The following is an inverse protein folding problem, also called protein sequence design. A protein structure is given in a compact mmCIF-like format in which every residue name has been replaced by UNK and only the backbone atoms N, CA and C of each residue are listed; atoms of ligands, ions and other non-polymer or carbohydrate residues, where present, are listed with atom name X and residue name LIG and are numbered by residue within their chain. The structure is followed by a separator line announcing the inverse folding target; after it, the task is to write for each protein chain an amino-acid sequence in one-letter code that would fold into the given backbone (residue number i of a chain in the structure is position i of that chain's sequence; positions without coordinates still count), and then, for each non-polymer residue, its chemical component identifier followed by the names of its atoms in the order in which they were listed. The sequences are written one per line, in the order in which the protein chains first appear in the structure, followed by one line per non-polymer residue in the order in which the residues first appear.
data_IF_979700099181
#
_entry.id   IF_979700099181
#
_cell.length_a   1.000
_cell.length_b   1.000
_cell.length_c   1.000
_cell.angle_alpha   90.00
_cell.angle_beta   90.00
_cell.angle_gamma   90.00
#
_symmetry.space_group_name_H-M   'P 1'
#
loop_
_entity.id
_entity.type
_entity.pdbx_description
1 polymer ?
#
# COMPACT_ATOMS: atom_id res chain seq x y z
N UNK A 1 29.72 29.45 -24.41
CA UNK A 1 28.29 29.04 -24.02
C UNK A 1 28.38 27.36 -24.10
N UNK A 2 29.30 26.99 -23.36
CA UNK A 2 29.37 25.10 -23.49
C UNK A 2 29.05 24.68 -22.23
N UNK A 3 29.22 25.48 -21.28
CA UNK A 3 29.15 25.01 -19.76
C UNK A 3 27.65 25.15 -19.41
N UNK A 4 27.00 26.17 -20.14
CA UNK A 4 25.45 25.94 -19.74
C UNK A 4 24.50 24.66 -20.10
N UNK A 5 25.06 24.97 -21.68
CA UNK A 5 24.27 23.46 -22.37
C UNK A 5 24.98 22.06 -21.43
N UNK A 6 25.74 22.28 -21.30
CA UNK A 6 26.06 21.09 -20.26
C UNK A 6 25.62 20.28 -19.21
N UNK A 7 25.36 22.03 -18.39
CA UNK A 7 24.36 22.17 -17.23
C UNK A 7 23.13 21.53 -17.03
N UNK A 8 22.21 22.35 -18.13
CA UNK A 8 21.18 22.13 -18.74
C UNK A 8 20.91 20.42 -18.83
N UNK A 9 21.93 20.12 -19.72
CA UNK A 9 21.94 17.93 -20.13
C UNK A 9 22.24 17.65 -18.81
N UNK A 10 22.91 17.75 -18.00
CA UNK A 10 23.56 17.24 -16.76
C UNK A 10 21.96 17.28 -15.46
N UNK A 11 21.09 18.18 -15.81
CA UNK A 11 20.09 18.57 -15.09
C UNK A 11 18.82 17.88 -15.70
N UNK A 12 18.78 17.36 -16.75
CA UNK A 12 17.94 16.93 -17.62
C UNK A 12 17.85 15.47 -17.51
N UNK A 13 19.31 14.43 -17.23
CA UNK A 13 19.30 13.63 -16.87
C UNK A 13 19.57 12.98 -14.97
N UNK A 14 19.38 14.05 -14.59
CA UNK A 14 19.49 13.91 -13.09
C UNK A 14 17.95 13.51 -13.02
N UNK A 15 16.98 14.36 -13.35
CA UNK A 15 15.53 13.94 -13.70
C UNK A 15 15.13 13.02 -14.15
N UNK A 16 15.72 12.30 -14.87
CA UNK A 16 14.84 11.67 -15.82
C UNK A 16 15.05 10.32 -14.75
N UNK A 17 16.78 9.95 -14.15
CA UNK A 17 17.16 8.98 -13.39
C UNK A 17 16.41 9.37 -12.28
N UNK A 18 16.34 9.94 -11.71
CA UNK A 18 15.22 10.08 -10.69
C UNK A 18 13.74 9.98 -10.51
N UNK A 19 13.20 10.12 -12.11
CA UNK A 19 11.86 9.79 -12.41
C UNK A 19 11.81 8.17 -12.64
N UNK A 20 12.96 7.45 -12.96
CA UNK A 20 13.23 6.37 -13.15
C UNK A 20 13.26 5.37 -12.32
N UNK A 21 14.13 5.66 -11.22
CA UNK A 21 14.03 4.99 -9.87
C UNK A 21 12.86 5.37 -9.38
N UNK A 22 11.83 6.32 -9.24
CA UNK A 22 10.84 6.70 -8.26
C UNK A 22 9.67 5.70 -9.12
N UNK A 23 9.87 5.04 -10.51
CA UNK A 23 8.74 4.21 -11.10
C UNK A 23 9.62 2.68 -11.23
N UNK A 24 10.98 2.62 -10.51
CA UNK A 24 11.36 1.16 -10.23
C UNK A 24 11.05 0.94 -8.57
N UNK A 25 11.01 2.34 -7.57
CA UNK A 25 10.74 1.58 -6.33
C UNK A 25 9.69 1.59 -5.95
N UNK A 26 8.57 2.17 -7.44
CA UNK A 26 6.64 1.48 -7.22
C UNK A 26 6.84 0.32 -7.95
N UNK A 27 7.59 -0.60 -8.73
CA UNK A 27 7.08 -1.51 -8.86
C UNK A 27 7.47 -2.78 -9.06
N UNK A 28 8.44 -3.24 -8.37
CA UNK A 28 9.77 -4.74 -8.38
C UNK A 28 9.83 -5.32 -6.99
N UNK A 29 9.87 -4.91 -6.12
CA UNK A 29 10.66 -5.44 -4.71
C UNK A 29 9.83 -5.03 -3.58
N UNK A 30 8.80 -5.77 -2.91
CA UNK A 30 8.48 -5.61 -1.56
C UNK A 30 9.50 -5.56 -0.25
N UNK A 31 10.41 -4.07 0.09
CA UNK A 31 11.46 -3.81 0.34
C UNK A 31 10.56 -4.53 1.46
N UNK A 32 11.79 -5.31 2.25
CA UNK A 32 11.11 -5.75 4.15
C UNK A 32 12.26 -4.82 4.94
N UNK A 33 11.89 -4.19 6.10
CA UNK A 33 12.36 -4.02 7.14
C UNK A 33 12.30 -4.72 8.27
N UNK A 34 13.38 -4.32 8.99
CA UNK A 34 13.82 -4.89 10.28
C UNK A 34 12.82 -4.10 11.32
N UNK A 35 12.55 -4.48 12.28
CA UNK A 35 11.83 -4.25 13.79
C UNK A 35 12.72 -2.86 13.88
N UNK A 36 14.22 -2.57 13.88
CA UNK A 36 14.71 -1.75 14.24
C UNK A 36 14.70 -0.50 13.17
N UNK A 37 14.61 -0.68 11.31
CA UNK A 37 14.48 0.39 10.69
C UNK A 37 13.02 0.80 11.01
N UNK A 38 11.78 -0.12 10.88
CA UNK A 38 10.34 -0.01 11.18
C UNK A 38 10.71 1.40 12.45
N UNK A 39 10.97 1.07 13.46
CA UNK A 39 11.02 2.35 14.43
C UNK A 39 11.78 3.44 14.35
N UNK A 40 12.81 3.32 13.47
CA UNK A 40 13.65 4.52 12.84
C UNK A 40 13.25 5.26 11.69
N UNK A 41 12.53 4.89 10.71
CA UNK A 41 10.91 5.57 10.17
C UNK A 41 9.92 5.95 10.64
N UNK A 42 9.41 5.20 11.88
CA UNK A 42 8.46 6.17 12.80
C UNK A 42 8.75 6.78 13.60
N UNK A 43 10.02 6.79 14.07
CA UNK A 43 10.65 7.55 14.71
C UNK A 43 9.91 7.18 16.68
N UNK A 44 9.99 5.52 16.51
CA UNK A 44 10.00 5.28 17.82
C UNK A 44 10.65 4.33 18.23
N UNK A 45 10.15 3.66 19.71
CA UNK A 45 11.01 2.66 20.31
C UNK A 45 11.10 1.43 19.49
N UNK A 46 11.89 0.29 19.38
CA UNK A 46 11.88 -0.82 18.57
C UNK A 46 10.84 -1.48 19.51
N UNK A 47 10.76 -1.13 20.67
CA UNK A 47 9.52 -2.82 21.64
C UNK A 47 8.18 -1.66 21.35
N UNK A 48 8.11 -0.26 20.85
CA UNK A 48 6.77 -0.15 20.64
C UNK A 48 6.38 -0.54 18.94
N UNK A 49 7.31 -1.27 18.28
CA UNK A 49 7.19 -2.04 16.81
C UNK A 49 7.07 -3.08 17.00
N UNK A 50 7.93 -3.92 17.97
CA UNK A 50 7.14 -5.04 18.92
C UNK A 50 5.93 -5.57 18.95
N UNK A 51 5.24 -4.59 20.19
CA UNK A 51 3.99 -4.51 20.49
C UNK A 51 3.18 -4.12 19.45
N UNK A 52 3.05 -3.64 18.35
CA UNK A 52 2.20 -3.31 17.27
C UNK A 52 2.42 -4.41 16.32
N UNK A 53 3.57 -5.43 16.53
CA UNK A 53 3.68 -6.55 15.51
C UNK A 53 2.48 -7.63 16.58
N UNK A 54 2.68 -7.19 17.92
CA UNK A 54 2.22 -8.29 18.19
C UNK A 54 0.13 -7.97 18.62
N UNK A 55 0.02 -6.80 18.45
CA UNK A 55 -1.56 -6.59 18.08
C UNK A 55 -1.82 -6.51 16.68
N UNK A 56 -1.16 -6.95 16.04
CA UNK A 56 -1.49 -6.79 14.76
C UNK A 56 -1.89 -5.63 14.12
N UNK A 57 -1.72 -4.44 14.47
CA UNK A 57 -1.09 -2.89 13.89
C UNK A 57 -0.47 -3.43 12.82
N UNK A 58 0.72 -3.84 12.68
CA UNK A 58 1.87 -3.50 11.74
C UNK A 58 2.09 -5.47 11.48
N UNK A 59 1.83 -5.83 10.36
CA UNK A 59 1.73 -6.94 9.86
C UNK A 59 3.53 -7.00 9.31
N UNK A 60 3.72 -8.59 9.74
CA UNK A 60 5.29 -9.01 9.58
C UNK A 60 5.12 -10.47 9.24
N UNK A 61 6.04 -10.73 8.13
CA UNK A 61 6.67 -12.04 8.10
C UNK A 61 7.87 -12.68 9.27
N UNK A 62 6.86 -13.48 9.93
CA UNK A 62 7.95 -14.14 11.05
C UNK A 62 8.06 -15.47 10.52
N UNK A 63 7.96 -16.20 9.27
CA UNK A 63 8.03 -17.11 8.83
C UNK A 63 9.69 -17.61 9.09
N UNK A 64 10.43 -16.45 8.94
CA UNK A 64 12.17 -16.86 9.33
C UNK A 64 12.69 -16.67 10.63
N UNK A 65 11.72 -16.69 11.28
CA UNK A 65 12.04 -16.06 12.47
C UNK A 65 12.66 -15.10 13.71
N UNK A 66 12.74 -14.22 12.24
CA UNK A 66 13.31 -12.48 12.20
C UNK A 66 11.53 -12.01 11.87
N UNK A 67 11.29 -10.97 12.30
CA UNK A 67 10.21 -10.35 12.02
C UNK A 67 10.47 -9.62 10.63
N UNK A 68 9.94 -9.28 9.20
CA UNK A 68 10.30 -9.06 8.35
C UNK A 68 9.09 -7.92 8.13
N UNK A 69 8.91 -6.56 8.11
CA UNK A 69 8.15 -6.10 8.37
C UNK A 69 7.92 -5.31 6.76
N UNK A 70 6.96 -5.86 6.24
CA UNK A 70 6.46 -5.05 4.28
C UNK A 70 6.27 -3.28 4.46
N UNK A 71 7.94 -2.86 3.88
CA UNK A 71 7.89 -1.12 3.83
C UNK A 71 6.54 -0.17 3.39
N UNK A 72 5.87 -1.45 2.49
CA UNK A 72 4.93 -0.38 1.44
C UNK A 72 3.73 -0.13 3.02
N UNK A 73 3.48 -1.32 3.86
CA UNK A 73 2.47 -0.26 4.89
C UNK A 73 2.93 0.33 5.16
N UNK A 74 3.64 1.13 5.98
CA UNK A 74 4.28 2.29 6.45
C UNK A 74 4.03 3.93 5.12
N UNK A 75 4.03 3.67 3.91
CA UNK A 75 3.59 4.37 3.27
C UNK A 75 2.27 4.70 2.45
N UNK A 76 1.25 5.96 3.11
CA UNK A 76 0.28 6.25 2.76
C UNK A 76 -0.34 5.86 1.45
N UNK A 77 -1.09 5.03 0.98
CA UNK A 77 -1.80 4.53 -0.05
C UNK A 77 -2.48 6.04 -0.84
N UNK A 78 -1.77 6.81 -2.12
CA UNK A 78 -2.56 7.72 -2.27
C UNK A 78 -3.73 7.21 -2.40
N UNK A 79 -5.01 8.05 -1.71
CA UNK A 79 -5.77 8.31 -1.85
C UNK A 79 -6.31 8.10 -2.73
N UNK A 80 -6.57 6.47 -3.67
CA UNK A 80 -7.58 6.18 -4.62
C UNK A 80 -8.71 6.44 -4.19
N UNK A 81 -9.67 7.62 -4.65
CA UNK A 81 -10.98 8.40 -4.79
C UNK A 81 -11.86 6.91 -4.19
N UNK A 82 -12.13 7.02 -3.41
CA UNK A 82 -12.81 6.01 -2.28
C UNK A 82 -14.26 5.69 -3.33
N UNK A 83 -14.02 4.64 -4.44
CA UNK A 83 -15.48 4.30 -5.29
C UNK A 83 -16.45 4.39 -3.97
N UNK A 84 -17.93 5.08 -4.16
CA UNK A 84 -19.08 4.95 -3.30
C UNK A 84 -19.16 3.69 -3.33
N UNK A 85 -19.43 3.17 -2.18
CA UNK A 85 -19.89 1.42 -1.96
C UNK A 85 -21.08 1.38 -2.80
N UNK A 86 -20.64 0.03 -3.78
CA UNK A 86 -21.79 -0.09 -4.49
C UNK A 86 -23.28 -0.22 -3.27
N UNK A 87 -23.98 0.40 -3.62
CA UNK A 87 -25.61 0.43 -3.02
C UNK A 87 -26.24 -0.91 -2.77
N UNK A 88 -25.95 -1.65 -1.77
CA UNK A 88 -26.75 -3.02 -1.59
C UNK A 88 -28.39 -2.56 -1.99
N UNK A 89 -28.71 -2.61 -3.13
CA UNK A 89 -30.45 -2.72 -3.08
C UNK A 89 -30.78 -3.49 -1.81
N UNK A 90 -31.75 -3.55 -1.23
CA UNK A 90 -32.28 -4.10 -0.10
C UNK A 90 -33.12 -4.61 -1.14
N UNK A 91 -33.80 -5.80 -0.96
CA UNK A 91 -34.68 -6.18 -1.47
C UNK A 91 -36.32 -5.71 -1.17
N UNK A 92 -37.43 -5.02 -1.96
CA UNK A 92 -38.36 -4.51 -0.96
C UNK A 92 -39.19 -5.40 -0.41
N UNK A 93 -38.93 -6.73 0.00
CA UNK A 93 -39.77 -8.24 0.38
C UNK A 93 -39.37 -8.89 1.33
N UNK A 94 -39.03 -8.94 1.55
CA UNK A 94 -38.57 -10.81 2.70
C UNK A 94 -38.77 -11.46 1.63
N UNK A 95 -37.26 -12.22 1.38
CA UNK A 95 -37.30 -13.28 0.71
C UNK A 95 -37.68 -14.47 1.53
N UNK A 96 -38.46 -15.43 1.29
CA UNK A 96 -39.41 -16.47 2.17
C UNK A 96 -38.78 -17.67 1.71
N UNK A 97 -38.84 -18.03 0.49
CA UNK A 97 -38.33 -19.32 -0.35
C UNK A 97 -37.45 -19.20 -1.16
N UNK A 98 -37.55 -20.26 -2.34
CA UNK A 98 -36.61 -20.49 -3.40
C UNK A 98 -37.12 -19.53 -4.76
N UNK A 99 -38.14 -19.80 -4.83
CA UNK A 99 -39.59 -19.12 -5.62
C UNK A 99 -39.28 -18.16 -5.88
N UNK A 100 -39.15 -16.99 -4.50
CA UNK A 100 -39.30 -15.95 -4.38
C UNK A 100 -37.76 -15.34 -5.04
N UNK A 101 -36.41 -15.82 -4.91
CA UNK A 101 -35.05 -15.54 -5.57
C UNK A 101 -35.50 -15.58 -6.62
N UNK A 102 -35.82 -17.09 -7.32
CA UNK A 102 -36.25 -16.96 -8.94
C UNK A 102 -37.11 -16.00 -9.39
N UNK A 103 -38.11 -15.40 -9.32
CA UNK A 103 -39.17 -14.74 -9.77
C UNK A 103 -38.12 -13.08 -9.85
N UNK A 104 -37.55 -12.82 -8.76
CA UNK A 104 -36.92 -11.26 -8.13
C UNK A 104 -35.70 -11.02 -8.95
N UNK A 105 -34.82 -12.45 -9.69
CA UNK A 105 -33.78 -12.54 -10.47
C UNK A 105 -33.96 -12.62 -12.36
N UNK A 106 -35.05 -13.26 -12.14
CA UNK A 106 -35.20 -13.66 -13.99
C UNK A 106 -37.11 -13.01 -14.40
N UNK A 107 -37.68 -12.66 -13.56
CA UNK A 107 -38.80 -11.97 -14.07
C UNK A 107 -39.95 -13.11 -13.76
#
# INVERSE_FOLDING_TARGET
MYLEERVQALEMQIELLQKQLESLQGAGEELFLTPKEAAQLMRCSVQTIYLKVQSGDIQADMSTGRARIPRSQFYRKKEIPKQPPLKRVKPEKPITGIEDIRKQMFG
#
